data_IF_909608150180
#
_entry.id   IF_909608150180
#
_cell.length_a   1.000
_cell.length_b   1.000
_cell.length_c   1.000
_cell.angle_alpha   90.00
_cell.angle_beta   90.00
_cell.angle_gamma   90.00
#
_symmetry.space_group_name_H-M   'P 1'
#
loop_
_entity.id
_entity.type
_entity.pdbx_description
1 polymer ?
#
# COMPACT_ATOMS: atom_id res chain seq x y z
N UNK A 1 69.06 24.28 19.48
CA UNK A 1 68.39 24.46 18.54
C UNK A 1 67.04 23.87 18.73
N UNK A 2 65.82 24.16 19.13
CA UNK A 2 64.61 25.42 18.54
C UNK A 2 64.21 25.11 17.48
N UNK A 3 62.63 23.92 17.20
CA UNK A 3 61.60 25.25 17.93
C UNK A 3 60.81 24.01 17.38
N UNK A 4 59.39 24.43 18.75
CA UNK A 4 58.08 24.85 18.29
C UNK A 4 56.89 23.99 17.94
N UNK A 5 55.52 23.96 18.02
CA UNK A 5 54.57 24.08 18.62
C UNK A 5 53.56 23.79 18.54
N UNK A 6 52.60 23.76 19.26
CA UNK A 6 51.05 23.86 19.50
C UNK A 6 50.14 23.62 18.13
N UNK A 7 49.53 22.50 18.51
CA UNK A 7 48.27 22.39 18.02
C UNK A 7 47.10 21.21 17.91
N UNK A 8 46.46 20.88 18.78
CA UNK A 8 44.98 21.23 19.66
C UNK A 8 43.99 20.57 19.74
N UNK A 9 43.94 20.43 21.02
CA UNK A 9 42.73 19.82 21.51
C UNK A 9 41.36 20.06 20.83
N UNK A 10 40.46 19.27 20.31
CA UNK A 10 39.05 19.19 20.06
C UNK A 10 38.18 17.85 19.40
N UNK A 11 38.44 16.89 20.22
CA UNK A 11 37.18 15.77 20.67
C UNK A 11 35.70 16.43 20.39
N UNK A 12 34.85 16.69 19.82
CA UNK A 12 33.07 16.96 20.18
C UNK A 12 33.50 15.18 20.63
N UNK A 13 32.82 14.75 21.83
CA UNK A 13 32.15 13.67 22.16
C UNK A 13 30.24 13.82 21.80
N UNK A 14 29.91 13.13 21.04
CA UNK A 14 28.57 12.97 21.34
C UNK A 14 28.12 13.91 19.90
N UNK A 15 27.44 13.08 19.00
CA UNK A 15 25.70 13.16 18.65
C UNK A 15 25.47 11.95 17.77
N UNK A 16 24.51 11.05 18.43
CA UNK A 16 23.34 10.48 17.87
C UNK A 16 23.52 9.34 16.26
N UNK A 17 23.39 8.31 16.49
CA UNK A 17 22.73 7.73 15.74
C UNK A 17 22.44 8.14 14.60
N UNK A 18 22.49 7.70 13.39
CA UNK A 18 21.78 8.17 12.02
C UNK A 18 20.46 6.77 12.34
N UNK A 19 19.64 7.60 12.39
CA UNK A 19 18.44 7.12 12.94
C UNK A 19 17.52 5.38 12.29
N UNK A 20 17.73 4.63 13.23
CA UNK A 20 16.71 3.36 12.32
C UNK A 20 16.06 3.93 10.92
N UNK A 21 15.85 3.69 10.26
CA UNK A 21 13.87 3.88 9.41
C UNK A 21 12.95 3.27 10.20
N UNK A 22 13.07 3.45 11.78
CA UNK A 22 11.39 2.96 12.29
C UNK A 22 10.80 4.20 11.97
N UNK A 23 10.10 4.24 11.10
CA UNK A 23 8.80 4.86 10.23
C UNK A 23 8.09 4.04 10.26
N UNK A 24 7.29 4.22 11.74
CA UNK A 24 5.94 3.99 11.16
C UNK A 24 5.17 4.50 10.16
N UNK A 25 4.66 3.73 9.15
CA UNK A 25 4.25 4.06 8.09
C UNK A 25 3.14 5.42 8.77
N UNK A 26 3.73 6.49 8.32
CA UNK A 26 2.50 7.78 8.81
C UNK A 26 1.54 7.51 7.43
N UNK A 27 0.25 8.07 8.28
CA UNK A 27 -0.63 7.52 7.45
C UNK A 27 -0.80 8.27 5.78
N UNK A 28 0.12 9.10 5.49
CA UNK A 28 0.38 9.98 4.25
C UNK A 28 0.97 8.66 3.11
N UNK A 29 2.14 7.57 4.09
CA UNK A 29 2.64 7.11 3.09
C UNK A 29 2.29 5.82 2.59
N UNK A 30 0.78 5.36 3.49
CA UNK A 30 -0.19 4.16 3.24
C UNK A 30 -0.91 4.67 2.09
N UNK A 31 -1.36 6.00 1.71
CA UNK A 31 -1.97 6.75 0.90
C UNK A 31 -1.65 6.60 -0.23
N UNK A 32 -0.14 7.08 -0.11
CA UNK A 32 0.52 6.97 -1.70
C UNK A 32 1.02 5.84 -1.94
N UNK A 33 1.47 5.16 -1.58
CA UNK A 33 1.72 3.21 -2.17
C UNK A 33 0.09 2.78 -2.24
N UNK A 34 -1.02 2.80 -1.95
CA UNK A 34 -2.36 2.61 -1.90
C UNK A 34 -2.91 3.09 -3.59
N UNK A 35 -2.85 4.24 -3.55
CA UNK A 35 -2.84 5.50 -4.58
C UNK A 35 -1.93 5.29 -6.18
N UNK A 36 -0.51 4.53 -5.88
CA UNK A 36 0.37 4.40 -6.57
C UNK A 36 -0.35 2.82 -7.29
N UNK A 37 -0.84 2.09 -6.60
CA UNK A 37 -0.98 0.59 -6.47
C UNK A 37 -2.14 0.23 -7.38
N UNK A 38 -3.30 1.01 -6.71
CA UNK A 38 -4.66 1.23 -7.28
C UNK A 38 -4.49 0.89 -9.13
N UNK A 39 -3.99 1.88 -9.60
CA UNK A 39 -4.38 1.67 -10.77
C UNK A 39 -3.75 0.01 -11.74
N UNK A 40 -2.95 -0.39 -11.18
CA UNK A 40 -2.06 -2.09 -11.49
C UNK A 40 -3.02 -2.97 -10.82
N UNK A 41 -3.42 -2.55 -9.42
CA UNK A 41 -4.45 -3.28 -9.19
C UNK A 41 -5.63 -3.63 -10.14
N UNK A 42 -6.65 -2.34 -10.54
CA UNK A 42 -7.73 -2.40 -11.27
C UNK A 42 -7.50 -3.15 -12.41
N UNK A 43 -6.10 -2.75 -13.26
CA UNK A 43 -5.47 -3.33 -14.68
C UNK A 43 -5.22 -5.02 -14.05
N UNK A 44 -4.74 -4.97 -13.27
CA UNK A 44 -4.70 -6.78 -13.04
C UNK A 44 -5.92 -7.26 -12.87
N UNK A 45 -7.12 -6.50 -12.17
CA UNK A 45 -8.64 -7.04 -11.78
C UNK A 45 -9.00 -7.33 -12.94
N UNK A 46 -9.00 -6.44 -13.97
CA UNK A 46 -9.57 -6.09 -15.21
C UNK A 46 -8.43 -7.78 -16.63
N UNK A 47 -7.86 -8.27 -15.72
CA UNK A 47 -6.59 -9.03 -16.28
C UNK A 47 -7.75 -10.36 -16.92
N UNK A 48 -7.41 -10.78 -18.12
CA UNK A 48 -7.74 -12.37 -18.68
C UNK A 48 -7.16 -13.14 -17.79
N UNK A 49 -5.56 -12.92 -17.57
CA UNK A 49 -4.62 -14.07 -17.19
C UNK A 49 -4.88 -13.95 -15.56
N UNK A 50 -5.58 -15.13 -15.03
CA UNK A 50 -5.52 -15.75 -14.34
C UNK A 50 -4.40 -15.39 -12.77
N UNK A 51 -3.10 -15.72 -13.15
CA UNK A 51 -1.84 -15.37 -12.28
C UNK A 51 -1.76 -13.47 -12.12
N UNK A 52 -1.98 -12.82 -12.90
CA UNK A 52 -2.23 -11.15 -13.02
C UNK A 52 -3.47 -11.02 -12.15
N UNK A 53 -5.05 -11.45 -12.24
CA UNK A 53 -6.11 -11.26 -11.72
C UNK A 53 -5.69 -11.21 -10.12
N UNK A 54 -5.06 -12.75 -9.59
CA UNK A 54 -4.60 -13.32 -8.36
C UNK A 54 -3.47 -12.38 -7.67
N UNK A 55 -2.38 -11.99 -8.16
CA UNK A 55 -1.57 -11.35 -7.67
C UNK A 55 -1.87 -9.72 -7.40
N UNK A 56 -3.24 -9.45 -7.83
CA UNK A 56 -4.23 -8.13 -8.00
C UNK A 56 -4.75 -8.64 -6.39
N UNK A 57 -6.08 -9.70 -6.33
CA UNK A 57 -6.52 -9.94 -5.23
C UNK A 57 -5.40 -9.97 -3.52
N UNK A 58 -3.87 -10.57 -4.11
CA UNK A 58 -3.15 -10.72 -2.91
C UNK A 58 -2.34 -9.17 -3.14
N UNK A 59 -2.13 -8.32 -3.77
CA UNK A 59 -2.09 -7.20 -3.30
C UNK A 59 -2.47 -6.73 -2.49
N UNK A 60 -3.68 -6.36 -2.77
CA UNK A 60 -4.96 -5.57 -1.59
C UNK A 60 -4.57 -6.28 -0.98
N UNK A 61 -4.80 -7.47 -0.19
CA UNK A 61 -4.63 -8.40 1.09
C UNK A 61 -3.12 -7.80 1.90
N UNK A 62 -1.98 -7.55 0.69
CA UNK A 62 -0.89 -7.44 1.48
C UNK A 62 -1.08 -5.77 1.78
N UNK A 63 -1.60 -5.09 1.52
CA UNK A 63 -1.96 -3.40 1.34
C UNK A 63 -2.75 -3.22 3.09
N UNK A 64 -3.87 -4.55 3.17
CA UNK A 64 -4.43 -4.48 4.34
C UNK A 64 -3.58 -4.89 5.27
N UNK A 65 -2.47 -5.91 5.28
CA UNK A 65 -1.83 -6.34 6.28
C UNK A 65 -0.69 -5.36 6.36
N UNK A 66 -0.31 -4.56 5.49
CA UNK A 66 0.82 -3.47 5.82
C UNK A 66 0.38 -2.30 6.65
N UNK A 67 -1.08 -1.73 5.94
CA UNK A 67 -1.37 -0.40 6.43
C UNK A 67 -2.80 -0.60 7.31
N UNK A 68 -3.31 -1.23 7.19
CA UNK A 68 -4.41 -1.72 7.75
C UNK A 68 -5.87 -1.61 7.02
N UNK A 69 -6.85 -2.12 7.12
CA UNK A 69 -8.15 -2.06 6.28
C UNK A 69 -8.73 -0.25 6.18
N UNK A 70 -7.87 0.53 6.79
CA UNK A 70 -8.60 1.73 6.66
C UNK A 70 -8.16 2.51 5.57
N UNK A 71 -6.80 2.24 5.20
CA UNK A 71 -6.00 2.54 3.78
C UNK A 71 -6.75 1.19 2.55
N UNK A 72 -7.57 0.81 2.57
CA UNK A 72 -8.33 0.07 1.77
C UNK A 72 -10.04 0.50 1.72
N UNK A 73 -10.09 1.02 3.24
CA UNK A 73 -11.88 2.15 3.02
C UNK A 73 -11.83 3.36 2.15
N UNK A 74 -10.91 3.89 2.30
CA UNK A 74 -10.51 5.30 1.62
C UNK A 74 -10.75 5.06 0.17
N UNK A 75 -10.50 3.91 -0.53
CA UNK A 75 -9.53 3.64 -1.79
C UNK A 75 -11.23 2.84 -2.44
N UNK A 76 -11.97 1.74 -1.40
CA UNK A 76 -12.88 1.19 -1.91
C UNK A 76 -13.81 1.61 -2.96
N UNK A 77 -14.38 2.80 -3.21
CA UNK A 77 -14.57 3.31 -4.33
C UNK A 77 -14.07 3.29 -5.61
N UNK A 78 -13.07 3.72 -5.52
CA UNK A 78 -12.24 3.44 -6.49
C UNK A 78 -12.10 2.00 -7.52
N UNK A 79 -12.23 1.33 -6.38
CA UNK A 79 -11.94 -0.09 -6.55
C UNK A 79 -13.68 -0.78 -7.03
N UNK A 80 -14.22 -0.62 -6.70
CA UNK A 80 -15.58 -0.47 -6.91
C UNK A 80 -16.12 0.11 -8.19
N UNK A 81 -15.88 0.75 -8.96
CA UNK A 81 -16.02 1.66 -10.09
C UNK A 81 -15.04 0.69 -10.93
N UNK A 82 -13.93 -0.02 -10.66
CA UNK A 82 -13.33 -0.73 -11.67
C UNK A 82 -14.14 -2.34 -11.76
N UNK A 83 -14.88 -2.60 -10.82
CA UNK A 83 -15.94 -3.71 -10.51
C UNK A 83 -16.95 -3.71 -11.68
N UNK A 84 -17.57 -2.55 -11.18
CA UNK A 84 -18.80 -2.21 -12.49
C UNK A 84 -18.42 -2.41 -13.62
N UNK A 85 -17.56 -1.55 -14.15
CA UNK A 85 -16.78 -1.85 -15.77
C UNK A 85 -16.25 -2.92 -16.30
N UNK A 86 -15.84 -3.84 -15.16
CA UNK A 86 -15.29 -5.33 -14.91
C UNK A 86 -16.59 -6.24 -15.48
N UNK A 87 -17.65 -5.91 -14.65
CA UNK A 87 -18.80 -6.93 -14.75
C UNK A 87 -19.89 -6.65 -16.62
N UNK A 88 -19.46 -6.06 -16.61
CA UNK A 88 -19.42 -5.06 -18.48
C UNK A 88 -18.86 -6.25 -19.63
N UNK A 89 -18.15 -7.05 -19.17
CA UNK A 89 -17.01 -7.88 -19.86
C UNK A 89 -17.57 -9.16 -19.85
N UNK A 90 -17.78 -10.05 -20.66
CA UNK A 90 -18.35 -11.34 -20.90
C UNK A 90 -17.33 -12.32 -19.85
N UNK A 91 -17.89 -12.85 -18.85
CA UNK A 91 -17.18 -13.42 -17.76
C UNK A 91 -16.31 -12.77 -16.62
N UNK A 92 -16.77 -11.22 -16.51
CA UNK A 92 -16.66 -10.47 -15.71
C UNK A 92 -17.02 -10.79 -14.23
N UNK A 93 -18.86 -11.49 -14.30
CA UNK A 93 -19.19 -11.48 -12.99
C UNK A 93 -18.76 -12.15 -12.28
N UNK A 94 -18.38 -13.50 -12.79
CA UNK A 94 -17.51 -14.39 -11.65
C UNK A 94 -16.11 -14.04 -10.96
N UNK A 95 -15.40 -13.11 -11.74
CA UNK A 95 -14.31 -12.62 -11.34
C UNK A 95 -14.50 -11.40 -10.49
N UNK A 96 -15.42 -10.22 -10.60
CA UNK A 96 -16.75 -9.06 -9.88
C UNK A 96 -16.39 -9.76 -8.71
N UNK A 97 -17.65 -11.29 -8.29
CA UNK A 97 -17.64 -11.58 -7.36
C UNK A 97 -16.84 -12.04 -6.40
N UNK A 98 -15.48 -12.58 -7.32
CA UNK A 98 -14.23 -12.69 -6.17
C UNK A 98 -13.79 -12.06 -5.38
N UNK A 99 -13.56 -10.48 -6.45
CA UNK A 99 -13.11 -9.67 -5.85
C UNK A 99 -13.98 -9.16 -5.12
N UNK A 100 -15.10 -8.73 -5.00
CA UNK A 100 -16.10 -8.34 -3.91
C UNK A 100 -15.97 -8.92 -2.68
N UNK A 101 -16.12 -10.34 -2.95
CA UNK A 101 -16.02 -11.20 -1.67
C UNK A 101 -14.72 -10.98 -0.58
N UNK A 102 -13.26 -10.47 -1.46
CA UNK A 102 -11.70 -10.51 -1.18
C UNK A 102 -12.07 -8.92 -0.46
N UNK A 103 -13.03 -7.98 -0.82
CA UNK A 103 -13.13 -6.43 -0.33
C UNK A 103 -14.02 -6.59 0.91
N UNK A 104 -14.97 -7.64 0.63
CA UNK A 104 -15.78 -7.79 1.88
C UNK A 104 -14.98 -8.43 3.40
N UNK A 105 -14.33 -9.27 2.91
CA UNK A 105 -13.14 -9.69 4.31
C UNK A 105 -11.85 -8.89 4.57
N UNK A 106 -11.76 -7.98 3.97
CA UNK A 106 -10.46 -7.23 3.99
C UNK A 106 -10.75 -6.08 4.43
N UNK A 107 -12.58 -5.23 4.13
CA UNK A 107 -12.76 -4.26 4.55
C UNK A 107 -12.79 -3.86 6.05
N UNK A 108 -13.33 -2.79 6.61
CA UNK A 108 -14.05 -2.85 8.00
C UNK A 108 -15.62 -2.71 7.83
N UNK A 109 -16.15 -3.26 8.64
CA UNK A 109 -17.82 -3.82 8.97
C UNK A 109 -18.63 -2.47 8.30
N UNK A 110 -17.90 -0.87 8.20
CA UNK A 110 -18.66 0.31 8.21
C UNK A 110 -18.87 0.21 6.69
N UNK A 111 -17.61 -0.11 5.85
CA UNK A 111 -17.08 0.22 4.74
C UNK A 111 -17.69 -1.22 4.04
N UNK A 112 -17.42 -2.32 4.15
CA UNK A 112 -18.48 -3.31 3.50
C UNK A 112 -19.64 -2.70 3.61
N UNK A 113 -20.22 -2.42 4.64
CA UNK A 113 -21.72 -1.65 4.49
C UNK A 113 -22.40 -0.95 3.39
N UNK A 114 -21.24 -0.54 2.74
CA UNK A 114 -21.16 0.56 1.03
C UNK A 114 -21.36 -0.27 -0.19
N UNK A 115 -20.67 -1.24 0.07
CA UNK A 115 -20.42 -2.12 -0.73
C UNK A 115 -21.89 -2.78 -1.61
#
# INVERSE_FOLDING_TARGET
TSASSCQGAGRPAGSAVPGSPGGAPDGSQADAVVKAMLPVVKRGMASPNRAVFQTALDTIARIEQMFGKRAIDEHLDALADALEKQCAQPGGDARAVAVLRTLLTLCSDGAAAKL
#
